data_IF_025453890504
#
_entry.id   IF_025453890504
#
_cell.length_a   1.000
_cell.length_b   1.000
_cell.length_c   1.000
_cell.angle_alpha   90.00
_cell.angle_beta   90.00
_cell.angle_gamma   90.00
#
_symmetry.space_group_name_H-M   'P 1'
#
loop_
_entity.id
_entity.type
_entity.pdbx_description
1 polymer ?
#
# COMPACT_ATOMS: atom_id res chain seq x y z
N UNK A 1 10.27 6.25 23.86
CA UNK A 1 9.52 5.61 22.92
C UNK A 1 9.14 6.07 21.76
N UNK A 2 9.50 5.67 20.56
CA UNK A 2 8.93 6.03 18.94
C UNK A 2 7.68 6.75 18.78
N UNK A 3 8.03 7.68 17.84
CA UNK A 3 6.84 8.64 17.57
C UNK A 3 5.07 7.62 17.28
N UNK A 4 5.48 6.37 16.82
CA UNK A 4 4.54 5.68 15.90
C UNK A 4 4.77 4.21 16.62
N UNK A 5 3.79 2.92 16.90
CA UNK A 5 3.21 1.94 16.91
C UNK A 5 3.11 1.25 16.01
N UNK A 6 3.34 -0.17 16.01
CA UNK A 6 3.03 -0.64 14.91
C UNK A 6 1.05 -0.68 14.93
N UNK A 7 0.59 -0.26 14.20
CA UNK A 7 -0.80 -0.30 14.13
C UNK A 7 -1.80 -1.83 14.27
N UNK A 8 -2.63 -2.04 15.75
CA UNK A 8 -3.27 -2.84 15.25
C UNK A 8 -3.97 -3.38 13.91
N UNK A 9 -4.38 -4.48 13.75
CA UNK A 9 -4.78 -5.45 12.59
C UNK A 9 -6.43 -4.88 13.16
N UNK A 10 -7.01 -4.84 11.74
CA UNK A 10 -8.41 -4.65 11.77
C UNK A 10 -9.60 -5.89 11.19
N UNK A 11 -8.93 -6.77 11.89
CA UNK A 11 -9.30 -8.47 11.74
C UNK A 11 -8.23 -9.45 11.88
N UNK A 12 -8.70 -10.76 12.43
CA UNK A 12 -8.07 -11.39 12.75
C UNK A 12 -6.91 -12.52 11.46
N UNK A 13 -6.20 -12.67 11.88
CA UNK A 13 -5.01 -13.27 10.86
C UNK A 13 -5.17 -14.51 9.70
N UNK A 14 -6.66 -15.04 10.57
CA UNK A 14 -6.85 -15.81 9.45
C UNK A 14 -7.88 -15.89 8.91
N UNK A 15 -8.59 -14.22 9.34
CA UNK A 15 -9.68 -13.66 8.27
C UNK A 15 -9.60 -13.95 6.71
N UNK A 16 -8.95 -13.47 5.80
CA UNK A 16 -8.58 -13.90 4.84
C UNK A 16 -8.62 -14.84 3.84
N UNK A 17 -8.15 -16.12 4.70
CA UNK A 17 -8.17 -17.06 4.27
C UNK A 17 -9.87 -17.65 3.24
N UNK A 18 -9.59 -18.38 2.31
CA UNK A 18 -8.43 -19.03 1.76
C UNK A 18 -7.09 -17.91 0.62
N UNK A 19 -7.98 -17.36 0.77
CA UNK A 19 -7.05 -16.08 -0.26
C UNK A 19 -5.32 -15.80 0.23
N UNK A 20 -5.18 -15.61 1.66
CA UNK A 20 -3.98 -15.59 2.16
C UNK A 20 -4.41 -16.01 3.42
N UNK A 21 -3.12 -16.74 3.86
CA UNK A 21 -2.93 -17.23 4.70
C UNK A 21 -2.37 -16.79 6.50
N UNK A 22 -2.87 -17.35 7.23
CA UNK A 22 -3.23 -16.72 8.76
C UNK A 22 -1.50 -16.68 8.87
N UNK A 23 -0.31 -17.64 8.81
CA UNK A 23 0.80 -17.41 9.00
C UNK A 23 1.68 -16.38 8.24
N UNK A 24 1.18 -15.93 6.82
CA UNK A 24 1.63 -14.58 5.94
C UNK A 24 1.11 -14.00 6.82
N UNK A 25 0.11 -13.54 7.18
CA UNK A 25 -0.35 -12.51 7.96
C UNK A 25 0.24 -11.95 9.38
N UNK A 26 -0.02 -12.97 9.82
CA UNK A 26 1.15 -12.86 11.29
C UNK A 26 2.55 -12.18 11.23
N UNK A 27 3.25 -12.83 10.43
CA UNK A 27 4.49 -12.61 9.89
C UNK A 27 4.91 -11.48 9.56
N UNK A 28 4.18 -10.84 8.26
CA UNK A 28 3.88 -9.73 7.84
C UNK A 28 3.62 -8.82 8.51
N UNK A 29 3.13 -8.75 9.50
CA UNK A 29 2.54 -7.68 10.53
C UNK A 29 3.46 -7.42 11.41
N UNK A 30 3.80 -8.63 12.01
CA UNK A 30 4.19 -8.51 13.35
C UNK A 30 5.88 -8.38 13.15
N UNK A 31 6.38 -8.69 12.14
CA UNK A 31 7.64 -9.24 11.41
C UNK A 31 8.04 -7.94 10.91
N UNK A 32 7.67 -7.66 9.30
CA UNK A 32 8.11 -6.79 8.35
C UNK A 32 7.47 -5.63 8.54
N UNK A 33 6.08 -5.51 8.86
CA UNK A 33 5.56 -3.69 9.23
C UNK A 33 6.11 -3.56 10.41
N UNK A 34 6.46 -4.34 11.92
CA UNK A 34 7.27 -3.70 12.77
C UNK A 34 8.49 -3.45 12.72
N UNK A 35 9.26 -4.26 11.45
CA UNK A 35 10.58 -3.54 11.59
C UNK A 35 10.52 -1.96 10.67
N UNK A 36 9.76 -1.81 9.74
CA UNK A 36 9.45 -0.82 9.41
C UNK A 36 8.94 -0.02 10.22
N UNK A 37 8.07 0.35 11.29
CA UNK A 37 7.61 1.05 12.15
C UNK A 37 9.02 1.41 13.27
N UNK A 38 9.94 0.50 13.66
CA UNK A 38 11.16 0.49 14.37
C UNK A 38 12.16 1.57 13.41
N UNK A 39 12.47 0.96 11.99
CA UNK A 39 13.25 1.80 11.54
C UNK A 39 12.72 3.07 11.25
N UNK A 40 11.53 3.53 10.63
CA UNK A 40 11.25 4.74 10.72
C UNK A 40 11.24 5.58 11.97
N UNK A 41 10.81 5.31 13.19
CA UNK A 41 10.84 6.10 14.23
C UNK A 41 12.54 6.34 14.65
N UNK A 42 13.45 5.37 14.51
CA UNK A 42 15.02 5.62 14.63
C UNK A 42 15.90 6.52 13.27
N UNK A 43 14.84 6.83 12.20
CA UNK A 43 14.88 7.56 11.38
C UNK A 43 14.39 8.94 11.64
N UNK A 44 13.35 8.91 11.93
CA UNK A 44 12.32 9.96 12.85
C UNK A 44 13.50 11.00 13.67
N UNK A 45 14.09 10.27 14.57
CA UNK A 45 14.82 10.42 15.85
C UNK A 45 16.03 11.64 15.49
N UNK A 46 16.71 11.48 14.15
CA UNK A 46 17.57 12.36 13.52
C UNK A 46 17.50 13.27 12.70
N UNK A 47 15.66 13.81 12.68
CA UNK A 47 15.37 15.15 11.56
C UNK A 47 15.30 16.11 13.12
N UNK A 48 15.13 17.21 12.00
CA UNK A 48 15.00 18.61 12.96
C UNK A 48 13.46 18.45 13.83
N UNK A 49 13.61 19.24 14.85
CA UNK A 49 12.46 19.34 15.38
C UNK A 49 11.08 19.59 14.77
N UNK A 50 11.36 20.10 13.82
CA UNK A 50 9.76 20.53 12.99
C UNK A 50 9.39 19.65 12.14
N UNK A 51 10.50 18.86 11.71
CA UNK A 51 10.34 17.79 10.93
C UNK A 51 9.35 16.63 11.74
N UNK A 52 10.00 16.20 12.91
CA UNK A 52 9.77 15.31 13.63
C UNK A 52 8.18 15.96 14.36
N UNK A 53 8.09 16.96 14.01
CA UNK A 53 6.58 17.22 14.60
C UNK A 53 5.40 16.71 13.50
N UNK A 54 5.67 16.66 12.47
CA UNK A 54 4.73 16.29 10.79
C UNK A 54 4.43 14.91 11.05
N UNK A 55 3.50 14.77 10.59
CA UNK A 55 3.29 13.48 9.90
C UNK A 55 4.01 12.54 9.53
N UNK A 56 4.28 11.75 8.92
CA UNK A 56 4.96 10.59 8.09
C UNK A 56 4.25 10.80 6.89
N UNK A 57 3.21 11.14 6.85
CA UNK A 57 2.20 11.18 5.17
C UNK A 57 2.55 12.20 4.51
N UNK A 58 2.56 13.17 6.13
CA UNK A 58 3.36 15.18 5.09
C UNK A 58 4.94 14.90 4.94
N UNK A 59 5.80 13.77 5.81
CA UNK A 59 7.45 14.28 5.33
C UNK A 59 7.33 13.05 4.04
N UNK A 60 6.79 12.15 3.63
CA UNK A 60 7.02 11.51 2.34
C UNK A 60 6.04 12.34 1.00
N UNK A 61 5.21 12.96 1.37
CA UNK A 61 4.90 14.16 0.42
C UNK A 61 5.51 15.43 0.05
N UNK A 62 6.20 15.52 0.77
CA UNK A 62 6.94 16.47 0.74
C UNK A 62 8.65 15.90 1.27
N UNK A 63 9.33 14.80 0.78
CA UNK A 63 10.28 14.13 0.68
C UNK A 63 11.54 14.63 0.36
N UNK A 64 11.73 15.78 -0.21
CA UNK A 64 12.42 16.34 -0.96
C UNK A 64 13.27 17.67 0.83
N UNK A 65 12.47 18.41 1.31
CA UNK A 65 12.56 18.97 2.65
C UNK A 65 13.30 17.81 3.45
N UNK A 66 14.09 16.28 3.19
CA UNK A 66 14.33 15.57 4.40
C UNK A 66 16.22 15.76 3.89
N UNK A 67 17.02 15.72 4.50
CA UNK A 67 18.21 15.86 4.65
C UNK A 67 18.39 14.22 3.90
N UNK A 68 19.64 14.61 2.56
CA UNK A 68 20.06 14.09 2.22
C UNK A 68 20.27 12.42 2.76
N UNK A 69 21.75 12.68 3.54
CA UNK A 69 21.30 11.38 4.27
C UNK A 69 20.89 10.61 5.02
N UNK A 70 19.09 11.28 5.64
CA UNK A 70 18.62 10.19 6.15
C UNK A 70 17.62 10.04 5.33
N UNK A 71 17.28 10.84 3.91
CA UNK A 71 16.01 10.47 3.13
C UNK A 71 15.72 9.25 2.45
N UNK A 72 17.22 8.19 2.10
CA UNK A 72 16.35 7.06 1.87
C UNK A 72 16.20 6.23 3.18
N UNK A 73 16.02 6.07 4.18
CA UNK A 73 15.99 5.84 5.34
C UNK A 73 14.47 5.96 5.92
N UNK A 74 13.90 7.12 5.36
CA UNK A 74 12.95 7.77 5.68
C UNK A 74 11.76 7.22 4.79
N UNK A 75 12.65 7.23 3.06
CA UNK A 75 11.69 6.59 2.10
C UNK A 75 11.29 5.42 2.45
N UNK A 76 12.15 4.38 2.68
CA UNK A 76 12.25 3.65 3.06
C UNK A 76 11.64 2.50 3.64
N UNK A 77 11.80 3.29 5.40
CA UNK A 77 11.12 2.69 6.59
C UNK A 77 9.82 3.52 6.96
N UNK A 78 9.83 4.64 6.44
CA UNK A 78 8.41 5.40 6.78
C UNK A 78 7.50 5.23 5.07
N UNK A 79 7.93 4.98 4.22
CA UNK A 79 7.48 4.17 2.91
C UNK A 79 6.58 2.94 3.55
N UNK A 80 7.14 1.98 4.06
CA UNK A 80 7.28 0.80 4.76
C UNK A 80 5.71 1.05 5.18
N UNK A 81 5.95 1.62 6.46
CA UNK A 81 5.01 1.87 7.43
C UNK A 81 3.50 1.85 6.92
N UNK A 82 3.83 3.31 5.98
CA UNK A 82 2.47 3.94 5.23
C UNK A 82 2.12 3.22 4.25
N UNK A 83 2.73 2.45 3.86
CA UNK A 83 2.18 1.40 2.78
C UNK A 83 1.41 -0.12 3.52
N UNK A 84 2.05 -0.48 4.21
CA UNK A 84 1.74 -1.37 4.92
C UNK A 84 0.33 -1.40 5.96
N UNK A 85 0.09 -0.12 6.93
CA UNK A 85 -0.96 0.49 7.19
C UNK A 85 -1.87 0.84 6.22
N UNK A 86 -1.70 1.22 4.63
CA UNK A 86 -2.74 0.94 3.71
C UNK A 86 -3.21 0.05 3.45
N UNK A 87 -2.42 -1.19 3.55
CA UNK A 87 -2.61 -2.24 2.70
C UNK A 87 -3.76 -3.16 3.51
N UNK A 88 -3.22 -2.91 5.06
CA UNK A 88 -4.38 -4.28 6.08
C UNK A 88 -5.60 -3.58 6.05
N UNK A 89 -5.76 -2.30 5.47
CA UNK A 89 -7.24 -1.67 5.45
C UNK A 89 -7.84 -1.61 4.24
N UNK A 90 -6.94 -1.94 3.43
CA UNK A 90 -7.32 -2.44 1.91
C UNK A 90 -8.27 -3.82 1.46
N UNK A 91 -8.04 -4.45 2.70
CA UNK A 91 -8.58 -6.11 2.26
C UNK A 91 -9.55 -5.67 3.45
N UNK A 92 -10.71 -6.79 3.70
CA UNK A 92 -11.23 -7.50 4.49
C UNK A 92 -11.99 -8.77 4.28
N UNK A 93 -12.14 -9.54 5.10
CA UNK A 93 -13.11 -10.79 5.18
C UNK A 93 -14.61 -10.44 4.15
N UNK A 94 -14.45 -11.41 3.46
CA UNK A 94 -15.93 -11.18 2.63
C UNK A 94 -15.58 -10.20 1.93
N UNK A 95 -14.52 -9.46 1.18
CA UNK A 95 -13.89 -8.53 0.43
C UNK A 95 -14.22 -9.04 -1.12
N UNK A 96 -13.67 -8.34 -1.78
CA UNK A 96 -13.91 -8.68 -3.65
C UNK A 96 -14.91 -8.13 -3.93
N UNK A 97 -15.44 -8.52 -5.23
CA UNK A 97 -16.42 -7.78 -5.84
C UNK A 97 -16.32 -6.51 -6.61
N UNK A 98 -16.87 -6.05 -6.89
CA UNK A 98 -16.47 -4.86 -8.23
C UNK A 98 -16.88 -3.18 -6.94
N UNK A 99 -16.04 -2.42 -7.03
CA UNK A 99 -16.46 -1.16 -6.60
C UNK A 99 -18.09 -0.25 -7.16
N UNK A 100 -18.73 0.12 -6.14
CA UNK A 100 -19.75 1.17 -7.02
C UNK A 100 -19.44 2.60 -6.89
N UNK A 101 -20.79 3.52 -7.11
CA UNK A 101 -19.98 4.99 -6.86
C UNK A 101 -19.32 5.84 -7.91
N UNK A 102 -18.80 6.53 -7.13
CA UNK A 102 -17.99 7.85 -7.44
C UNK A 102 -16.57 6.84 -7.75
N UNK A 103 -16.21 6.00 -7.30
CA UNK A 103 -14.86 4.86 -7.13
C UNK A 103 -14.91 4.29 -8.70
N UNK A 104 -16.58 3.55 -8.81
CA UNK A 104 -16.51 2.67 -10.53
C UNK A 104 -16.75 3.75 -11.26
N UNK A 105 -17.12 5.20 -11.19
CA UNK A 105 -17.00 6.30 -12.28
C UNK A 105 -15.93 6.40 -12.73
N UNK A 106 -15.25 6.63 -11.52
CA UNK A 106 -13.50 6.92 -11.87
C UNK A 106 -12.92 5.98 -12.73
N UNK A 107 -12.61 4.92 -12.43
CA UNK A 107 -12.40 4.05 -13.08
C UNK A 107 -12.69 3.44 -14.20
N UNK A 108 -13.77 3.25 -14.60
CA UNK A 108 -14.49 3.24 -15.94
C UNK A 108 -13.82 4.54 -16.47
N UNK A 109 -13.94 5.67 -16.11
CA UNK A 109 -13.09 6.98 -17.09
C UNK A 109 -11.76 6.63 -17.26
N UNK A 110 -11.11 6.23 -16.36
CA UNK A 110 -9.38 6.07 -16.45
C UNK A 110 -8.89 4.92 -17.29
N UNK A 111 -9.78 3.65 -17.17
CA UNK A 111 -9.40 2.34 -17.63
C UNK A 111 -10.11 1.76 -18.45
N UNK A 112 -11.92 2.44 -18.53
CA UNK A 112 -12.45 1.83 -19.72
C UNK A 112 -13.81 1.08 -19.06
N UNK A 113 -13.17 0.18 -18.18
CA UNK A 113 -14.01 -0.81 -17.24
C UNK A 113 -13.54 -1.35 -16.07
N UNK A 114 -14.14 -1.85 -15.27
CA UNK A 114 -13.51 -2.22 -14.20
C UNK A 114 -13.06 -3.65 -14.49
N UNK A 115 -13.04 -4.54 -15.54
CA UNK A 115 -12.74 -5.75 -16.16
C UNK A 115 -11.07 -5.54 -16.85
N UNK A 116 -11.08 -4.51 -17.44
CA UNK A 116 -10.14 -3.83 -17.81
C UNK A 116 -8.59 -2.73 -17.00
N UNK A 117 -9.80 -2.34 -15.71
CA UNK A 117 -8.68 -2.17 -14.62
C UNK A 117 -7.79 -3.16 -14.25
N UNK A 118 -8.76 -4.15 -13.36
CA UNK A 118 -8.24 -5.74 -12.78
C UNK A 118 -6.98 -5.80 -13.95
N UNK A 119 -7.62 -6.21 -15.25
CA UNK A 119 -6.77 -6.76 -16.42
C UNK A 119 -5.24 -6.41 -16.28
N UNK A 120 -5.08 -4.78 -16.43
CA UNK A 120 -3.93 -3.83 -16.35
C UNK A 120 -3.37 -3.93 -15.13
N UNK A 121 -3.70 -3.61 -14.11
CA UNK A 121 -3.29 -3.72 -12.61
C UNK A 121 -2.54 -4.82 -12.44
N UNK A 122 -3.36 -6.27 -12.67
CA UNK A 122 -2.58 -7.31 -12.84
C UNK A 122 -1.54 -7.68 -13.47
N UNK A 123 -1.38 -7.25 -14.50
CA UNK A 123 -0.64 -7.37 -16.02
C UNK A 123 0.38 -6.64 -15.78
N UNK A 124 0.04 -5.40 -14.98
CA UNK A 124 1.53 -4.75 -14.98
C UNK A 124 2.34 -5.06 -13.33
N UNK A 125 1.66 -5.51 -12.53
CA UNK A 125 2.22 -5.74 -10.66
C UNK A 125 2.48 -7.31 -10.65
N UNK A 126 2.00 -8.23 -11.78
CA UNK A 126 2.89 -9.57 -11.64
C UNK A 126 4.15 -9.59 -12.17
N UNK A 127 4.95 -8.55 -13.13
CA UNK A 127 6.36 -8.32 -13.64
C UNK A 127 6.88 -7.71 -12.79
N UNK A 128 6.70 -7.28 -11.86
CA UNK A 128 7.37 -6.08 -11.13
C UNK A 128 8.61 -6.85 -10.70
N UNK A 129 9.86 -6.53 -11.17
CA UNK A 129 11.37 -6.88 -11.36
C UNK A 129 11.46 -6.66 -9.31
N UNK A 130 11.90 -7.70 -8.76
CA UNK A 130 12.59 -7.85 -7.42
C UNK A 130 11.13 -7.57 -6.52
N UNK A 131 11.25 -6.53 -5.63
CA UNK A 131 10.38 -6.18 -4.23
C UNK A 131 10.07 -4.74 -4.73
N UNK A 132 8.66 -4.75 -4.88
CA UNK A 132 7.80 -3.75 -5.01
C UNK A 132 6.17 -3.84 -4.56
N UNK A 133 5.39 -2.48 -5.00
CA UNK A 133 3.88 -2.65 -4.86
C UNK A 133 3.16 -2.27 -6.44
N UNK A 134 2.05 -2.74 -6.55
CA UNK A 134 1.00 -1.78 -7.77
C UNK A 134 0.27 -1.43 -6.92
N UNK A 135 -0.45 0.18 -7.46
CA UNK A 135 -0.78 0.93 -6.72
C UNK A 135 -2.22 1.35 -7.60
N UNK A 136 -3.22 1.38 -7.62
CA UNK A 136 -4.39 2.46 -8.21
C UNK A 136 -4.02 3.68 -7.21
N UNK A 137 -3.72 5.02 -7.74
CA UNK A 137 -3.22 6.20 -7.07
C UNK A 137 -4.93 7.22 -7.82
N UNK A 138 -4.61 8.14 -7.08
CA UNK A 138 -5.30 9.47 -7.64
C UNK A 138 -4.18 10.67 -7.89
N UNK A 139 -4.23 11.12 -8.89
CA UNK A 139 -3.37 12.12 -9.41
C UNK A 139 -3.97 13.47 -9.01
N UNK A 140 -4.04 14.17 -8.56
CA UNK A 140 -4.53 15.66 -8.22
C UNK A 140 -4.33 16.72 -9.24
N UNK A 141 -3.03 16.38 -10.26
CA UNK A 141 -2.54 17.24 -11.14
C UNK A 141 -3.47 17.23 -12.85
N UNK A 142 -3.78 15.87 -12.65
CA UNK A 142 -4.90 14.93 -13.37
C UNK A 142 -6.24 15.31 -13.37
N UNK A 143 -6.91 15.01 -11.98
CA UNK A 143 -7.89 14.76 -11.02
C UNK A 143 -8.47 13.44 -12.16
N UNK A 144 -7.59 12.49 -12.34
CA UNK A 144 -7.76 11.00 -12.50
C UNK A 144 -7.57 9.85 -11.74
N UNK A 145 -7.66 8.75 -11.68
CA UNK A 145 -6.96 7.51 -10.92
C UNK A 145 -6.02 6.86 -11.84
N UNK A 146 -4.74 6.46 -11.27
CA UNK A 146 -3.92 5.82 -12.50
C UNK A 146 -3.44 4.71 -11.63
N UNK A 147 -2.85 3.69 -12.72
CA UNK A 147 -1.87 2.59 -12.03
C UNK A 147 -0.56 3.35 -11.99
N UNK A 148 0.25 3.08 -10.78
CA UNK A 148 1.49 3.16 -10.45
C UNK A 148 2.10 2.14 -10.13
N UNK A 149 3.23 1.65 -10.63
CA UNK A 149 4.21 1.01 -10.34
C UNK A 149 5.16 1.48 -9.03
N UNK A 150 5.31 1.01 -7.96
CA UNK A 150 6.89 1.69 -7.30
C UNK A 150 7.55 0.41 -6.65
N UNK A 151 9.11 0.24 -7.10
CA UNK A 151 9.86 -0.31 -6.58
C UNK A 151 10.16 -0.33 -5.06
N UNK A 152 10.52 -1.13 -4.20
CA UNK A 152 10.85 -1.33 -2.70
C UNK A 152 9.66 -0.92 -1.96
N UNK A 153 9.80 -0.13 -1.15
CA UNK A 153 9.13 0.51 0.05
C UNK A 153 8.25 2.10 -0.42
N UNK A 154 9.07 2.58 -1.58
CA UNK A 154 8.61 3.90 -2.06
C UNK A 154 7.17 4.13 -2.04
N UNK A 155 6.62 5.00 -1.37
CA UNK A 155 5.26 5.47 -1.34
C UNK A 155 4.58 5.96 -2.80
N UNK A 156 3.97 6.37 -3.30
CA UNK A 156 3.69 6.89 -4.55
C UNK A 156 3.57 8.61 -3.61
N UNK A 157 3.27 8.73 -1.96
CA UNK A 157 3.16 10.15 -2.10
C UNK A 157 4.36 10.85 -2.16
N UNK A 158 5.79 10.25 -2.44
CA UNK A 158 6.55 10.58 -2.79
C UNK A 158 6.69 11.50 -4.45
N UNK A 159 6.13 10.81 -4.59
CA UNK A 159 5.64 11.73 -6.42
C UNK A 159 4.26 12.69 -6.86
N UNK A 160 4.03 12.75 -5.21
CA UNK A 160 2.55 14.01 -5.16
C UNK A 160 1.23 13.07 -5.22
N UNK A 161 1.24 11.24 -5.43
CA UNK A 161 0.33 10.82 -5.52
C UNK A 161 -0.52 10.69 -4.40
N UNK A 162 -1.59 10.19 -4.66
CA UNK A 162 -2.47 9.77 -3.47
C UNK A 162 -2.97 8.11 -4.11
N UNK A 163 -2.31 7.23 -2.58
CA UNK A 163 -2.74 5.72 -3.04
C UNK A 163 -4.00 5.52 -2.11
N UNK A 164 -4.85 4.95 -3.06
CA UNK A 164 -6.20 4.54 -3.16
C UNK A 164 -6.86 3.05 -2.58
N UNK A 165 -5.26 2.31 -3.57
CA UNK A 165 -5.81 0.45 -3.22
C UNK A 165 -3.35 0.03 -3.16
N UNK A 166 -3.19 -0.70 -2.91
CA UNK A 166 -2.28 -1.02 -2.70
C UNK A 166 -2.22 -2.64 -2.58
N UNK A 167 -1.42 -3.23 -3.58
CA UNK A 167 -0.99 -5.16 -3.64
C UNK A 167 0.49 -4.94 -3.12
N UNK A 168 0.89 -5.31 -2.25
CA UNK A 168 2.20 -5.93 -1.98
C UNK A 168 2.62 -6.79 -2.50
N UNK A 169 3.94 -7.25 -3.43
CA UNK A 169 4.43 -8.01 -4.75
C UNK A 169 5.64 -8.41 -4.36
N UNK A 170 6.43 -8.13 -2.70
CA UNK A 170 7.20 -8.44 -2.31
C UNK A 170 7.03 -9.98 -1.64
N UNK A 171 8.12 -10.99 -1.98
CA UNK A 171 8.11 -12.45 -1.81
C UNK A 171 7.33 -12.26 -0.16
N UNK A 172 7.72 -11.51 0.87
CA UNK A 172 7.21 -11.99 1.85
C UNK A 172 5.90 -12.17 2.00
N UNK A 173 4.99 -11.14 1.28
CA UNK A 173 3.45 -11.10 1.19
C UNK A 173 3.23 -12.16 0.91
N UNK A 174 3.79 -13.41 0.16
CA UNK A 174 2.62 -14.63 -0.73
C UNK A 174 3.48 -15.63 -0.64
N UNK A 175 4.94 -15.70 -0.13
CA UNK A 175 5.77 -17.18 -0.70
C UNK A 175 5.52 -17.94 -0.17
N UNK A 176 4.64 -18.26 1.33
CA UNK A 176 4.69 -19.32 2.65
C UNK A 176 3.45 -19.89 1.41
N UNK A 177 2.51 -19.41 0.96
CA UNK A 177 1.27 -19.87 0.30
C UNK A 177 1.66 -20.43 -1.23
N UNK A 178 2.02 -19.16 -2.00
CA UNK A 178 2.09 -19.41 -3.18
C UNK A 178 3.64 -19.84 -3.98
N UNK A 179 4.55 -19.92 -3.22
CA UNK A 179 6.34 -19.42 -3.67
C UNK A 179 5.89 -18.69 -4.56
N UNK A 180 6.74 -19.40 -6.02
CA UNK A 180 6.80 -18.58 -7.26
C UNK A 180 5.68 -18.16 -7.94
N UNK A 181 4.69 -18.59 -7.68
CA UNK A 181 3.67 -18.27 -8.02
C UNK A 181 2.50 -16.63 -7.87
N UNK A 182 3.36 -15.86 -8.33
CA UNK A 182 2.91 -14.52 -7.97
C UNK A 182 1.67 -14.14 -8.36
N UNK A 183 1.57 -14.68 -9.91
CA UNK A 183 0.12 -14.49 -10.51
C UNK A 183 -1.43 -15.26 -9.87
N UNK A 184 -0.71 -16.29 -9.21
CA UNK A 184 -2.06 -16.67 -8.12
C UNK A 184 -2.38 -15.86 -6.91
N UNK A 185 -1.27 -15.56 -6.55
CA UNK A 185 -1.35 -14.38 -5.42
C UNK A 185 -2.31 -13.74 -5.80
N UNK A 186 -2.02 -12.90 -6.73
CA UNK A 186 -2.56 -11.47 -7.44
C UNK A 186 -3.80 -11.80 -7.57
N UNK A 187 -4.18 -13.45 -8.37
CA UNK A 187 -6.03 -13.69 -8.54
C UNK A 187 -6.50 -13.75 -7.15
N UNK A 188 -5.90 -14.23 -6.43
CA UNK A 188 -6.64 -14.66 -5.04
C UNK A 188 -6.76 -13.27 -4.20
N UNK A 189 -5.96 -12.36 -4.28
CA UNK A 189 -6.18 -11.21 -3.80
C UNK A 189 -7.52 -10.21 -3.89
N UNK A 190 -7.66 -10.30 -5.10
CA UNK A 190 -9.06 -9.17 -5.73
C UNK A 190 -10.23 -10.26 -4.91
N UNK A 191 -9.94 -11.45 -4.26
CA UNK A 191 -11.29 -11.63 -3.28
C UNK A 191 -11.45 -11.19 -1.97
N UNK A 192 -10.07 -10.28 -1.59
CA UNK A 192 -10.42 -9.87 -0.01
C UNK A 192 -10.39 -8.10 -0.17
N UNK A 193 -10.63 -7.40 -1.62
CA UNK A 193 -10.47 -6.21 -1.18
C UNK A 193 -11.44 -5.50 -1.02
N UNK A 194 -11.24 -4.24 0.38
CA UNK A 194 -12.09 -3.76 0.29
C UNK A 194 -12.47 -2.59 -0.48
N UNK A 195 -13.11 -2.52 -1.09
CA UNK A 195 -13.64 -1.29 -2.30
C UNK A 195 -13.91 -0.37 -1.41
N UNK A 196 -14.91 -0.53 -0.21
CA UNK A 196 -15.13 0.48 0.58
C UNK A 196 -14.24 1.72 0.93
N UNK A 197 -13.67 1.07 1.74
CA UNK A 197 -12.69 1.97 2.05
C UNK A 197 -11.64 2.37 0.93
N UNK A 198 -11.58 2.25 -0.29
CA UNK A 198 -11.06 2.62 -1.83
C UNK A 198 -11.40 3.74 -2.27
N UNK A 199 -12.84 3.34 -2.04
CA UNK A 199 -13.43 4.94 -2.22
C UNK A 199 -13.62 6.00 -1.40
N UNK A 200 -14.03 5.39 0.01
CA UNK A 200 -13.42 6.44 1.03
C UNK A 200 -11.93 7.12 0.85
N UNK A 201 -11.02 6.73 0.67
CA UNK A 201 -9.77 7.38 0.23
C UNK A 201 -10.44 8.32 -1.24
N UNK A 202 -10.76 7.49 -2.37
CA UNK A 202 -11.18 8.50 -3.33
C UNK A 202 -11.94 10.13 -2.83
N UNK A 203 -12.85 9.47 -2.22
CA UNK A 203 -14.05 11.09 -1.46
C UNK A 203 -13.08 11.76 -0.52
N UNK A 204 -12.05 11.00 -0.17
CA UNK A 204 -11.04 12.39 0.88
C UNK A 204 -9.96 12.76 0.07
N UNK A 205 -9.77 12.24 -1.17
CA UNK A 205 -8.46 12.84 -2.24
C UNK A 205 -9.25 13.86 -2.58
N UNK A 206 -10.67 14.32 -3.53
CA UNK A 206 -10.94 15.19 -4.31
C UNK A 206 -11.08 16.20 -3.23
#
# INVERSE_FOLDING_TARGET
MGKYTLPEMPYAYDALEPHIDARTMEIHHTKHHQKYTDGMNGALEKLSPELQAKDIVDILSNISDTPDDIRGAINFNGGGYDNHKLFWNSMKPNGGGEPGGALADAINASFGSFADFKEQFSSKTAPIQGSGWGWLVYNPSSSKVEYKAMSNQTSPRTEGLIPLLGLDVWEHAYYLKYQNKRPDYIAAWWNVVNWEEVDNRLSKAK
#
